data_IF_972783304974
#
_entry.id   IF_972783304974
#
_cell.length_a   1.000
_cell.length_b   1.000
_cell.length_c   1.000
_cell.angle_alpha   90.00
_cell.angle_beta   90.00
_cell.angle_gamma   90.00
#
_symmetry.space_group_name_H-M   'P 1'
#
loop_
_entity.id
_entity.type
_entity.pdbx_description
1 polymer ?
#
# COMPACT_ATOMS: atom_id res chain seq x y z
N UNK A 1 3.86 11.98 -1.94
CA UNK A 1 3.56 11.26 -0.78
C UNK A 1 2.50 10.51 -1.03
N UNK A 2 1.84 9.18 -0.99
CA UNK A 2 0.11 9.14 -0.93
C UNK A 2 0.09 8.64 0.81
N UNK A 3 -1.11 9.38 0.82
CA UNK A 3 -1.85 8.83 2.56
C UNK A 3 -3.30 8.40 2.26
N UNK A 4 -3.45 6.93 2.15
CA UNK A 4 -4.89 6.63 2.28
C UNK A 4 -5.50 6.53 3.94
N UNK A 5 -6.68 6.71 3.50
CA UNK A 5 -7.43 7.27 4.57
C UNK A 5 -7.69 5.76 5.16
N UNK A 6 -7.10 6.14 6.10
CA UNK A 6 -7.57 4.58 7.50
C UNK A 6 -8.62 4.50 8.22
N UNK A 7 -9.78 3.94 7.95
CA UNK A 7 -10.47 3.45 9.20
C UNK A 7 -10.43 3.47 10.56
N UNK A 8 -9.61 2.41 10.34
CA UNK A 8 -9.06 1.72 11.60
C UNK A 8 -7.99 1.32 11.87
N UNK A 9 -7.90 0.63 12.94
CA UNK A 9 -5.99 -0.13 13.55
C UNK A 9 -6.19 -1.37 12.39
N UNK A 10 -7.22 -1.86 12.03
CA UNK A 10 -6.54 -3.37 11.33
C UNK A 10 -6.27 -2.89 10.01
N UNK A 11 -7.15 -1.47 9.59
CA UNK A 11 -6.68 -1.32 7.94
C UNK A 11 -5.60 -0.22 7.93
N UNK A 12 -4.86 0.31 9.18
CA UNK A 12 -3.33 1.02 9.47
C UNK A 12 -2.82 -0.36 9.13
N UNK A 13 -3.11 -1.31 10.01
CA UNK A 13 -1.55 -2.17 9.96
C UNK A 13 -1.43 -2.86 8.77
N UNK A 14 -2.54 -3.35 8.20
CA UNK A 14 -2.73 -3.86 6.71
C UNK A 14 -1.90 -3.24 5.49
N UNK A 15 -2.33 -1.75 5.68
CA UNK A 15 -1.68 -0.72 5.00
C UNK A 15 -0.03 -0.49 4.67
N UNK A 16 0.00 -0.13 6.41
CA UNK A 16 1.97 -0.44 6.37
C UNK A 16 2.24 -1.46 5.91
N UNK A 17 1.90 -2.72 6.28
CA UNK A 17 2.45 -4.02 5.94
C UNK A 17 2.55 -4.06 4.62
N UNK A 18 1.66 -3.81 3.81
CA UNK A 18 0.93 -4.27 2.17
C UNK A 18 2.09 -3.32 1.91
N UNK A 19 2.01 -1.69 1.84
CA UNK A 19 3.32 -0.86 1.44
C UNK A 19 4.90 -1.10 1.57
N UNK A 20 4.71 -1.77 3.07
CA UNK A 20 6.47 -2.18 3.23
C UNK A 20 6.83 -3.32 2.39
N UNK A 21 6.09 -4.07 1.74
CA UNK A 21 6.23 -5.38 0.76
C UNK A 21 6.59 -4.48 -0.40
N UNK A 22 5.68 -3.75 -0.87
CA UNK A 22 6.05 -3.27 -2.07
C UNK A 22 7.60 -2.59 -2.29
N UNK A 23 7.58 -1.44 -0.39
CA UNK A 23 8.94 -1.10 -0.83
C UNK A 23 10.08 -1.77 -1.12
N UNK A 24 9.72 -2.69 -0.40
CA UNK A 24 11.02 -3.84 -0.62
C UNK A 24 11.24 -4.47 -1.89
N UNK A 25 10.41 -4.35 -2.79
CA UNK A 25 10.49 -4.97 -4.27
C UNK A 25 10.37 -3.69 -5.43
N UNK A 26 11.23 -2.43 -4.73
CA UNK A 26 11.34 -1.35 -5.24
C UNK A 26 12.35 -1.27 -6.68
N UNK A 27 13.18 -2.26 -6.41
CA UNK A 27 14.24 -2.26 -7.07
C UNK A 27 13.41 -3.07 -8.79
N UNK A 28 12.40 -3.55 -8.72
CA UNK A 28 11.65 -4.38 -9.89
C UNK A 28 10.68 -3.11 -10.24
N UNK A 29 10.32 -2.38 -9.38
CA UNK A 29 9.07 -1.39 -9.05
C UNK A 29 9.69 0.35 -9.61
N UNK A 30 10.60 0.70 -10.28
CA UNK A 30 11.80 1.68 -10.44
C UNK A 30 11.24 3.04 -9.99
N UNK A 31 9.82 3.33 -10.26
CA UNK A 31 9.38 4.48 -10.09
C UNK A 31 9.17 4.37 -8.03
N UNK A 32 9.28 3.14 -7.46
CA UNK A 32 8.33 3.25 -6.08
C UNK A 32 9.68 3.83 -4.92
N UNK A 33 9.65 4.68 -3.99
CA UNK A 33 10.86 4.89 -3.31
C UNK A 33 11.23 3.82 -2.20
N UNK A 34 12.23 3.32 -1.95
CA UNK A 34 13.07 2.35 -0.79
C UNK A 34 12.48 2.50 0.78
N UNK A 35 12.28 4.06 0.84
CA UNK A 35 12.16 4.79 1.97
C UNK A 35 10.68 5.57 1.79
N UNK A 36 10.31 5.61 2.71
CA UNK A 36 9.05 7.03 2.49
C UNK A 36 9.42 8.19 2.71
N UNK A 37 8.85 9.14 2.77
CA UNK A 37 9.59 10.84 2.68
C UNK A 37 8.82 11.10 4.05
N UNK A 38 10.03 11.14 5.10
CA UNK A 38 9.36 11.79 6.38
C UNK A 38 9.09 13.14 5.71
N UNK A 39 8.10 13.47 6.11
CA UNK A 39 7.50 14.80 5.96
C UNK A 39 7.16 15.73 7.16
N UNK A 40 7.74 16.27 7.28
CA UNK A 40 7.78 17.54 8.74
C UNK A 40 7.82 16.73 10.10
N UNK A 41 8.49 15.98 10.92
CA UNK A 41 7.86 15.70 12.25
C UNK A 41 6.70 15.77 13.06
N UNK A 42 5.50 15.47 12.25
CA UNK A 42 4.38 14.60 12.34
C UNK A 42 4.86 13.38 12.52
N UNK A 43 3.96 12.31 13.94
CA UNK A 43 3.95 11.50 13.87
C UNK A 43 3.35 10.44 12.41
N UNK A 44 4.34 9.37 11.72
CA UNK A 44 3.26 8.78 10.77
C UNK A 44 4.21 9.05 9.34
N UNK A 45 5.20 8.55 8.81
CA UNK A 45 5.49 8.71 7.29
C UNK A 45 4.60 8.05 7.01
N UNK A 46 4.67 8.56 5.61
CA UNK A 46 3.24 8.23 4.66
C UNK A 46 3.86 6.63 3.97
N UNK A 47 3.26 5.76 3.96
CA UNK A 47 3.73 4.64 4.14
C UNK A 47 4.19 3.94 2.47
N UNK A 48 3.82 4.82 1.45
CA UNK A 48 4.74 5.26 -0.20
C UNK A 48 4.84 6.57 -0.19
N UNK A 49 6.06 6.30 -0.88
CA UNK A 49 6.09 7.46 -1.55
C UNK A 49 7.17 6.96 -3.24
N UNK A 50 6.54 7.66 -4.39
CA UNK A 50 7.26 7.57 -5.85
C UNK A 50 8.17 8.31 -6.61
N UNK A 51 9.09 8.30 -6.34
CA UNK A 51 9.83 9.17 -7.17
C UNK A 51 9.86 9.10 -8.87
N UNK A 52 9.41 10.21 -9.74
CA UNK A 52 9.90 9.98 -10.52
C UNK A 52 10.87 10.81 -11.71
N UNK A 53 11.62 10.42 -12.23
CA UNK A 53 12.80 11.00 -12.56
C UNK A 53 12.67 10.83 -13.96
N UNK A 54 13.61 11.79 -15.29
CA UNK A 54 13.22 12.21 -15.93
C UNK A 54 13.91 10.94 -16.91
N UNK A 55 14.36 10.06 -16.55
CA UNK A 55 15.07 8.56 -17.09
C UNK A 55 13.72 7.72 -17.35
N UNK A 56 12.88 8.12 -16.38
CA UNK A 56 11.05 7.52 -16.33
C UNK A 56 10.30 8.11 -17.56
N UNK A 57 10.53 8.93 -17.66
CA UNK A 57 10.00 9.97 -18.95
C UNK A 57 10.92 10.04 -20.58
N UNK A 58 11.69 9.26 -19.99
CA UNK A 58 12.82 8.97 -21.51
C UNK A 58 12.33 7.28 -21.91
N UNK A 59 11.92 6.76 -20.95
CA UNK A 59 11.98 5.31 -21.39
C UNK A 59 10.30 4.90 -21.03
N UNK A 60 9.28 5.82 -20.49
CA UNK A 60 7.93 5.45 -20.97
C UNK A 60 7.08 6.70 -21.28
N UNK A 61 6.05 6.11 -21.95
CA UNK A 61 5.09 7.40 -21.64
C UNK A 61 4.30 7.88 -20.88
N UNK A 62 4.70 9.09 -20.64
CA UNK A 62 3.97 10.33 -19.40
C UNK A 62 2.59 10.17 -19.11
N UNK A 63 2.08 9.98 -20.07
CA UNK A 63 0.29 9.47 -19.94
C UNK A 63 -0.02 8.16 -18.97
N UNK A 64 0.99 6.79 -19.44
CA UNK A 64 0.63 5.61 -19.30
C UNK A 64 1.21 6.02 -17.41
N UNK A 65 2.02 6.51 -17.55
CA UNK A 65 2.57 6.88 -16.09
C UNK A 65 1.76 7.88 -15.39
N UNK A 66 0.61 8.27 -15.39
CA UNK A 66 -0.33 8.71 -14.68
C UNK A 66 -1.31 8.04 -14.86
N UNK A 67 -1.48 7.42 -15.44
CA UNK A 67 -2.83 6.46 -15.38
C UNK A 67 -1.86 5.41 -14.73
N UNK A 68 -1.46 5.27 -14.34
CA UNK A 68 -0.29 3.69 -13.58
C UNK A 68 -0.57 4.76 -12.37
N UNK A 69 0.05 5.64 -12.01
CA UNK A 69 -0.37 6.43 -10.48
C UNK A 69 -1.79 6.31 -9.98
N UNK A 70 -2.76 6.42 -10.96
CA UNK A 70 -4.35 6.56 -10.55
C UNK A 70 -4.89 5.10 -10.12
N UNK A 71 -4.26 4.50 -11.30
CA UNK A 71 -5.15 3.50 -10.72
C UNK A 71 -4.22 2.52 -9.74
N UNK A 72 -2.66 2.41 -9.27
CA UNK A 72 -2.48 2.53 -7.99
C UNK A 72 -2.62 2.40 -6.98
N UNK A 73 -3.31 3.82 -6.77
CA UNK A 73 -4.19 4.47 -5.93
C UNK A 73 -5.70 3.75 -5.34
N UNK A 74 -6.31 2.92 -6.75
CA UNK A 74 -7.98 2.70 -6.64
C UNK A 74 -7.34 1.35 -6.46
N UNK A 75 -6.29 0.90 -6.80
CA UNK A 75 -6.07 -1.03 -6.65
C UNK A 75 -5.78 -0.89 -4.78
N UNK A 76 -4.82 0.07 -4.02
CA UNK A 76 -4.77 -0.24 -2.47
C UNK A 76 -5.80 -0.17 -1.82
N UNK A 77 -6.46 0.78 -2.06
CA UNK A 77 -7.68 0.89 -0.93
C UNK A 77 -8.88 -0.14 -1.38
N UNK A 78 -8.95 -0.97 -2.45
CA UNK A 78 -9.73 -1.92 -2.90
C UNK A 78 -8.54 -3.45 -2.07
N UNK A 79 -7.55 -3.65 -2.28
CA UNK A 79 -6.80 -4.58 -1.50
C UNK A 79 -6.77 -4.73 -0.36
N UNK A 80 -6.68 -3.49 -0.28
CA UNK A 80 -6.61 -3.30 1.86
C UNK A 80 -8.07 -3.69 2.37
N UNK A 81 -9.00 -3.25 1.71
CA UNK A 81 -10.63 -3.71 2.29
C UNK A 81 -10.61 -5.34 1.84
N UNK A 82 -10.07 -5.59 0.81
CA UNK A 82 -10.01 -7.67 0.50
C UNK A 82 -9.49 -8.09 1.72
N UNK A 83 -8.40 -7.28 1.63
CA UNK A 83 -7.62 -8.10 3.43
C UNK A 83 -8.10 -8.09 4.28
N UNK A 84 -8.56 -7.10 4.82
CA UNK A 84 -9.42 -6.89 6.32
C UNK A 84 -10.79 -8.07 6.11
N UNK A 85 -11.53 -8.50 4.80
CA UNK A 85 -12.57 -9.09 4.97
C UNK A 85 -11.96 -10.61 4.79
N UNK A 86 -11.20 -10.87 4.55
CA UNK A 86 -9.88 -12.33 4.57
C UNK A 86 -9.45 -12.57 5.82
N UNK A 87 -9.09 -11.08 6.46
CA UNK A 87 -9.28 -11.72 7.60
C UNK A 87 -9.88 -11.97 9.14
N UNK A 88 -10.79 -11.05 8.74
CA UNK A 88 -12.51 -11.22 10.03
C UNK A 88 -12.66 -12.72 9.40
N UNK A 89 -12.84 -13.21 8.02
CA UNK A 89 -13.44 -14.78 7.83
C UNK A 89 -12.59 -15.12 8.16
N UNK A 90 -11.36 -15.35 8.20
CA UNK A 90 -10.75 -16.38 9.24
C UNK A 90 -10.47 -16.48 10.47
N UNK A 91 -10.19 -15.51 11.11
CA UNK A 91 -10.36 -15.18 12.31
C UNK A 91 -12.05 -16.13 13.04
N UNK A 92 -12.99 -15.64 12.52
CA UNK A 92 -14.52 -16.60 12.63
C UNK A 92 -14.20 -18.18 12.50
N UNK A 93 -13.47 -18.28 11.17
CA UNK A 93 -13.38 -20.52 10.90
C UNK A 93 -12.55 -20.36 12.64
N UNK A 94 -11.58 -19.66 13.06
CA UNK A 94 -10.66 -20.28 14.02
C UNK A 94 -11.38 -20.04 15.15
N UNK A 95 -12.10 -19.07 14.94
CA UNK A 95 -12.83 -19.06 16.50
C UNK A 95 -14.35 -20.30 16.83
N UNK A 96 -14.68 -20.49 15.66
CA UNK A 96 -15.92 -22.06 15.35
C UNK A 96 -15.48 -22.61 15.32
N UNK A 97 -13.82 -23.28 15.05
CA UNK A 97 -13.34 -24.19 15.45
C UNK A 97 -12.96 -24.60 16.81
N UNK A 98 -12.21 -23.53 17.47
CA UNK A 98 -11.94 -23.91 18.53
C UNK A 98 -13.08 -24.23 20.00
N UNK A 99 -13.98 -23.47 19.36
CA UNK A 99 -15.45 -23.53 19.97
C UNK A 99 -16.26 -25.29 20.05
N UNK A 100 -15.82 -25.53 18.93
CA UNK A 100 -16.11 -26.82 18.86
C UNK A 100 -15.87 -28.01 19.54
N UNK A 101 -14.55 -27.92 19.76
CA UNK A 101 -13.60 -28.42 20.60
C UNK A 101 -13.77 -28.02 22.26
#
# INVERSE_FOLDING_TARGET
SLCSLQADEIEKILCHKFMRFMMMRAENFFILRRKPVEVGGRRGAPPAAFLITNFHTEQMYKHKLVDFVIHFMEEIDKEISEMKLSVNARARIVAEEFLKN
#
